data_IF_285519234116
#
_entry.id   IF_285519234116
#
_cell.length_a   1.000
_cell.length_b   1.000
_cell.length_c   1.000
_cell.angle_alpha   90.00
_cell.angle_beta   90.00
_cell.angle_gamma   90.00
#
_symmetry.space_group_name_H-M   'P 1'
#
loop_
_entity.id
_entity.type
_entity.pdbx_description
1 polymer ?
#
# COMPACT_ATOMS: atom_id res chain seq x y z
N UNK A 1 30.80 -11.22 -42.04
CA UNK A 1 30.48 -11.95 -40.35
C UNK A 1 29.67 -11.61 -39.55
N UNK A 2 28.28 -11.55 -39.96
CA UNK A 2 26.93 -10.97 -39.24
C UNK A 2 27.01 -11.65 -37.50
N UNK A 3 26.85 -10.83 -36.67
CA UNK A 3 26.44 -11.28 -35.09
C UNK A 3 24.83 -11.43 -35.18
N UNK A 4 24.11 -12.58 -35.24
CA UNK A 4 23.16 -12.59 -34.98
C UNK A 4 23.24 -12.53 -33.03
N UNK A 5 22.57 -11.96 -32.09
CA UNK A 5 21.98 -12.07 -31.05
C UNK A 5 21.64 -12.92 -30.57
N UNK A 6 22.62 -13.63 -29.51
CA UNK A 6 22.05 -14.67 -28.85
C UNK A 6 21.24 -14.38 -28.38
N UNK A 7 20.05 -15.44 -28.11
CA UNK A 7 18.28 -15.55 -27.69
C UNK A 7 19.23 -16.30 -26.23
N UNK A 8 19.76 -16.57 -25.70
CA UNK A 8 19.72 -17.07 -24.24
C UNK A 8 18.49 -16.04 -23.20
N UNK A 9 17.96 -16.91 -22.47
CA UNK A 9 16.85 -15.99 -21.80
C UNK A 9 17.65 -15.36 -20.52
N UNK A 10 18.90 -16.25 -20.39
CA UNK A 10 19.24 -14.74 -19.30
C UNK A 10 19.66 -13.38 -19.86
N UNK A 11 20.53 -13.49 -21.27
CA UNK A 11 20.78 -12.36 -21.86
C UNK A 11 19.44 -11.05 -21.84
N UNK A 12 18.97 -11.99 -22.10
CA UNK A 12 17.34 -11.09 -22.71
C UNK A 12 16.72 -10.47 -21.14
N UNK A 13 16.93 -11.17 -20.12
CA UNK A 13 16.65 -10.98 -18.78
C UNK A 13 17.39 -9.85 -18.13
N UNK A 14 18.68 -9.93 -18.40
CA UNK A 14 19.89 -8.85 -17.69
C UNK A 14 19.84 -7.98 -18.45
N UNK A 15 19.41 -7.57 -20.31
CA UNK A 15 18.68 -6.89 -20.83
C UNK A 15 17.47 -5.99 -20.25
N UNK A 16 17.24 -6.66 -20.04
CA UNK A 16 15.37 -5.72 -19.69
C UNK A 16 15.83 -5.17 -18.13
N UNK A 17 16.31 -6.45 -17.15
CA UNK A 17 16.54 -5.25 -15.99
C UNK A 17 17.67 -4.09 -15.75
N UNK A 18 18.86 -4.13 -16.77
CA UNK A 18 19.26 -2.77 -17.50
C UNK A 18 18.86 -1.92 -17.90
N UNK A 19 17.52 -2.46 -18.48
CA UNK A 19 16.71 -1.05 -18.92
C UNK A 19 16.14 -0.47 -18.34
N UNK A 20 15.06 -1.47 -17.34
CA UNK A 20 14.72 -1.24 -16.53
C UNK A 20 15.30 0.09 -15.28
N UNK A 21 16.82 -0.32 -15.14
CA UNK A 21 17.59 0.37 -13.92
C UNK A 21 18.03 1.65 -14.83
N UNK A 22 18.47 1.45 -15.96
CA UNK A 22 18.54 3.02 -17.04
C UNK A 22 17.09 3.48 -17.04
N UNK A 23 16.29 3.43 -17.06
CA UNK A 23 14.62 4.15 -17.12
C UNK A 23 14.52 4.82 -15.97
N UNK A 24 14.95 3.83 -14.42
CA UNK A 24 14.49 4.32 -13.35
C UNK A 24 15.59 5.09 -13.04
N UNK A 25 16.87 5.22 -12.85
CA UNK A 25 18.13 5.98 -12.18
C UNK A 25 18.85 6.99 -13.18
N UNK A 26 19.28 6.16 -14.60
CA UNK A 26 19.65 6.84 -15.74
C UNK A 26 18.67 7.86 -16.29
N UNK A 27 19.76 8.89 -17.10
CA UNK A 27 19.21 10.40 -17.78
C UNK A 27 17.87 9.93 -18.54
N UNK A 28 17.31 10.26 -18.38
CA UNK A 28 16.03 10.58 -19.73
C UNK A 28 16.40 10.76 -20.74
N UNK A 29 16.32 9.52 -21.55
CA UNK A 29 16.43 10.06 -23.42
C UNK A 29 15.31 10.69 -23.66
N UNK A 30 15.20 12.27 -24.17
CA UNK A 30 14.26 13.08 -24.84
C UNK A 30 13.00 13.49 -24.24
N UNK A 31 12.98 13.86 -22.99
CA UNK A 31 12.06 15.08 -22.76
C UNK A 31 11.12 13.91 -21.60
N UNK A 32 11.32 12.98 -21.26
CA UNK A 32 10.37 12.08 -20.38
C UNK A 32 10.91 12.74 -19.00
N UNK A 33 10.17 12.60 -18.00
CA UNK A 33 10.66 12.85 -16.78
C UNK A 33 11.19 11.65 -15.69
N UNK A 34 12.67 11.94 -15.39
CA UNK A 34 13.04 10.94 -14.37
C UNK A 34 12.06 10.17 -13.86
N UNK A 35 11.50 8.79 -13.68
CA UNK A 35 10.74 8.14 -13.01
C UNK A 35 10.97 7.97 -11.64
N UNK A 36 12.22 7.97 -10.97
CA UNK A 36 12.51 8.41 -9.74
C UNK A 36 12.40 9.73 -9.22
N UNK A 37 12.98 10.64 -9.52
CA UNK A 37 12.82 11.58 -9.35
C UNK A 37 11.18 12.46 -9.07
N UNK A 38 10.20 11.86 -10.32
CA UNK A 38 8.89 12.17 -9.96
C UNK A 38 8.42 10.71 -8.70
N UNK A 39 8.54 9.94 -8.33
CA UNK A 39 8.39 8.94 -7.29
C UNK A 39 8.59 8.83 -6.13
N UNK A 40 10.27 9.74 -5.68
CA UNK A 40 11.06 9.41 -4.56
C UNK A 40 10.05 9.69 -3.14
N UNK A 41 9.07 10.83 -3.17
CA UNK A 41 8.18 11.32 -2.27
C UNK A 41 7.42 10.63 -1.69
N UNK A 42 7.29 8.91 -2.25
CA UNK A 42 6.42 7.90 -2.00
C UNK A 42 7.47 7.46 -0.61
N UNK A 43 8.32 7.37 -0.57
CA UNK A 43 9.49 7.04 0.43
C UNK A 43 9.29 7.54 1.41
N UNK A 44 9.52 8.90 1.42
CA UNK A 44 9.36 9.80 3.10
C UNK A 44 7.53 9.71 3.76
N UNK A 45 6.87 9.75 2.87
CA UNK A 45 5.05 9.36 2.94
C UNK A 45 4.99 8.14 3.73
N UNK A 46 5.08 7.04 3.05
CA UNK A 46 5.00 5.99 3.29
C UNK A 46 5.90 5.50 4.76
N UNK A 47 7.42 5.77 4.88
CA UNK A 47 7.99 5.85 6.12
C UNK A 47 7.72 6.51 7.20
N UNK A 48 6.55 7.57 6.91
CA UNK A 48 5.84 8.09 7.98
C UNK A 48 4.63 7.46 8.45
N UNK A 49 4.17 7.05 7.49
CA UNK A 49 2.94 6.00 7.85
C UNK A 49 3.32 4.55 8.96
N UNK A 50 4.33 4.11 7.98
CA UNK A 50 4.59 2.20 8.91
C UNK A 50 5.65 3.10 10.52
N UNK A 51 6.34 4.01 10.21
CA UNK A 51 7.04 4.66 11.44
C UNK A 51 6.35 4.89 12.27
N UNK A 52 4.97 5.79 11.96
CA UNK A 52 4.50 6.07 13.12
C UNK A 52 3.18 4.63 13.50
N UNK A 53 2.64 4.36 12.34
CA UNK A 53 1.47 3.41 12.93
C UNK A 53 2.08 2.31 13.20
N UNK A 54 3.22 1.87 13.06
CA UNK A 54 3.36 0.01 13.49
C UNK A 54 5.01 0.40 14.53
N UNK A 55 5.48 1.55 14.54
CA UNK A 55 6.34 1.71 15.29
C UNK A 55 5.97 2.68 16.48
N UNK A 56 5.91 4.02 16.53
CA UNK A 56 5.93 4.75 17.50
C UNK A 56 4.12 4.76 18.24
N UNK A 57 3.17 4.69 17.45
CA UNK A 57 1.41 4.58 17.85
C UNK A 57 1.29 4.24 19.12
N UNK A 58 1.26 2.79 18.93
CA UNK A 58 1.45 2.12 20.11
C UNK A 58 2.04 2.53 21.74
N UNK A 59 3.07 2.82 21.80
CA UNK A 59 3.52 3.57 22.85
C UNK A 59 2.98 4.75 23.26
N UNK A 60 2.28 6.13 22.28
CA UNK A 60 1.63 7.10 22.45
C UNK A 60 0.67 6.36 23.07
N UNK A 61 -0.41 5.38 22.77
CA UNK A 61 -1.22 5.07 23.29
C UNK A 61 -1.23 4.62 24.82
N UNK A 62 -0.39 3.45 25.38
CA UNK A 62 -0.25 3.36 26.20
C UNK A 62 0.28 4.62 27.20
N UNK A 63 1.00 5.57 26.76
CA UNK A 63 1.39 7.00 27.59
C UNK A 63 0.14 7.28 27.92
N UNK A 64 -0.79 7.84 26.54
CA UNK A 64 -2.11 8.35 27.44
C UNK A 64 -3.22 7.31 27.75
N UNK A 65 -2.54 6.26 28.21
CA UNK A 65 -3.75 5.16 29.13
C UNK A 65 -3.30 6.09 30.44
N UNK A 66 -1.84 5.51 30.70
CA UNK A 66 -1.46 6.02 32.04
C UNK A 66 -1.96 7.45 32.58
N UNK A 67 -2.21 8.71 31.30
CA UNK A 67 -2.68 9.93 31.94
C UNK A 67 -4.01 9.74 32.19
N UNK A 68 -5.19 9.09 31.42
CA UNK A 68 -6.29 8.35 32.07
C UNK A 68 -7.02 7.81 31.26
N UNK A 69 -8.77 7.06 31.69
CA UNK A 69 -9.38 6.15 31.03
C UNK A 69 -9.55 6.89 29.71
N UNK A 70 -9.71 6.49 28.87
CA UNK A 70 -9.98 6.17 27.60
C UNK A 70 -11.41 6.16 27.12
N UNK A 71 -12.40 7.01 27.61
CA UNK A 71 -14.21 6.24 27.08
C UNK A 71 -14.37 6.81 26.43
N UNK A 72 -15.57 6.28 25.90
CA UNK A 72 -16.36 6.98 24.51
C UNK A 72 -17.69 6.15 24.60
N UNK A 73 -18.99 6.70 25.06
CA UNK A 73 -20.38 6.25 24.62
C UNK A 73 -20.35 5.53 26.31
N UNK A 74 -19.71 5.90 27.47
CA UNK A 74 -19.66 4.53 28.45
C UNK A 74 -19.14 3.39 28.27
N UNK A 75 -18.33 3.56 27.37
CA UNK A 75 -17.23 2.39 27.43
C UNK A 75 -15.68 2.98 27.72
N UNK A 76 -14.69 2.13 28.38
CA UNK A 76 -13.70 2.13 28.42
C UNK A 76 -12.67 1.12 27.58
N UNK A 77 -12.05 2.40 27.12
CA UNK A 77 -11.22 1.27 26.13
C UNK A 77 -9.71 0.84 26.90
N UNK A 78 -9.13 -0.57 26.76
CA UNK A 78 -7.62 -0.59 26.79
C UNK A 78 -7.27 -0.41 25.58
N UNK A 79 -5.99 -0.51 25.67
CA UNK A 79 -4.75 -0.85 24.51
C UNK A 79 -5.27 -0.39 23.05
N UNK A 80 -5.48 -1.91 22.63
CA UNK A 80 -5.50 -2.64 21.69
C UNK A 80 -6.91 -2.04 20.82
N UNK A 81 -8.02 -1.62 22.04
CA UNK A 81 -9.31 -1.07 21.43
C UNK A 81 -9.14 0.63 21.07
N UNK A 82 -8.15 1.10 21.93
CA UNK A 82 -7.57 2.40 21.62
C UNK A 82 -6.96 2.88 20.53
N UNK A 83 -6.20 1.93 20.15
CA UNK A 83 -4.89 2.18 18.72
C UNK A 83 -6.02 1.60 17.58
N UNK A 84 -7.13 0.58 18.19
CA UNK A 84 -7.96 -0.04 17.16
C UNK A 84 -8.81 1.74 17.11
N UNK A 85 -9.44 2.71 17.70
CA UNK A 85 -10.28 4.05 17.43
C UNK A 85 -9.32 4.96 16.81
N UNK A 86 -8.30 5.29 17.40
CA UNK A 86 -7.13 6.21 16.85
C UNK A 86 -7.38 6.06 15.53
N UNK A 87 -6.72 5.00 14.97
CA UNK A 87 -6.31 4.34 13.40
C UNK A 87 -7.51 4.58 12.35
N UNK A 88 -9.06 4.20 13.05
CA UNK A 88 -10.08 4.47 12.67
C UNK A 88 -10.67 5.36 12.36
N UNK A 89 -10.30 6.71 13.09
CA UNK A 89 -10.57 8.10 13.06
C UNK A 89 -9.40 8.51 12.04
N UNK A 90 -8.64 8.14 11.97
CA UNK A 90 -7.58 8.34 11.24
C UNK A 90 -7.87 8.27 9.96
N UNK A 91 -8.48 6.45 9.87
CA UNK A 91 -8.42 5.81 8.28
C UNK A 91 -9.59 7.01 7.65
N UNK A 92 -10.94 6.84 8.15
CA UNK A 92 -12.00 7.95 8.21
C UNK A 92 -11.46 9.26 7.37
N UNK A 93 -10.30 10.04 7.95
CA UNK A 93 -9.82 11.25 7.72
C UNK A 93 -9.11 11.07 6.42
N UNK A 94 -8.75 9.52 6.54
CA UNK A 94 -7.60 9.86 4.93
C UNK A 94 -8.33 9.65 4.03
N UNK A 95 -9.69 8.59 3.59
CA UNK A 95 -10.54 8.83 2.93
C UNK A 95 -10.76 9.70 2.09
N UNK A 96 -11.46 11.17 3.31
CA UNK A 96 -12.20 12.10 3.19
C UNK A 96 -11.03 12.63 2.17
N UNK A 97 -9.74 13.66 3.17
CA UNK A 97 -9.14 14.35 2.89
C UNK A 97 -8.24 13.65 1.51
N UNK A 98 -8.02 12.47 1.04
CA UNK A 98 -8.24 12.25 -0.37
C UNK A 98 -8.59 12.34 -1.42
N UNK A 99 -9.72 12.01 -1.33
CA UNK A 99 -10.97 12.47 -2.23
C UNK A 99 -10.72 14.06 -2.42
N UNK A 100 -10.86 14.89 -1.52
CA UNK A 100 -10.94 16.10 -1.22
C UNK A 100 -10.40 16.62 -2.47
N UNK A 101 -8.74 16.38 -2.03
CA UNK A 101 -7.71 17.04 -2.06
C UNK A 101 -7.45 16.90 -3.57
N UNK A 102 -7.46 15.62 -3.85
CA UNK A 102 -7.47 14.81 -5.08
C UNK A 102 -8.49 15.69 -6.44
N UNK A 103 -10.16 15.72 -6.26
CA UNK A 103 -10.87 16.31 -6.84
C UNK A 103 -10.56 18.18 -7.06
N UNK A 104 -10.16 18.53 -6.16
CA UNK A 104 -10.17 19.70 -5.93
C UNK A 104 -8.69 19.80 -6.92
N UNK A 105 -7.60 19.25 -6.62
CA UNK A 105 -6.55 19.58 -7.94
C UNK A 105 -6.60 18.83 -8.77
N UNK A 106 -7.78 18.58 -9.31
CA UNK A 106 -8.31 17.77 -10.38
C UNK A 106 -8.79 19.38 -11.22
N UNK A 107 -9.58 20.11 -10.50
CA UNK A 107 -10.61 21.38 -11.02
C UNK A 107 -9.29 22.77 -10.73
N UNK A 108 -7.75 22.48 -10.34
CA UNK A 108 -6.70 23.74 -10.14
C UNK A 108 -6.53 23.42 -11.69
N UNK A 109 -6.74 24.94 -12.56
CA UNK A 109 -5.88 24.75 -13.67
C UNK A 109 -4.30 25.37 -13.36
N UNK A 110 -3.52 25.58 -12.58
CA UNK A 110 -2.68 26.22 -12.43
C UNK A 110 -1.40 25.04 -12.82
N UNK A 111 -0.31 25.40 -13.26
CA UNK A 111 1.19 24.44 -13.91
C UNK A 111 1.38 24.11 -12.95
N UNK A 112 1.81 22.85 -13.04
CA UNK A 112 2.46 22.14 -11.48
C UNK A 112 1.21 21.50 -10.59
N UNK A 113 -0.15 22.13 -10.41
CA UNK A 113 -0.76 21.75 -9.99
C UNK A 113 -0.29 21.16 -8.49
N UNK A 114 -0.33 19.74 -9.32
CA UNK A 114 -0.40 18.34 -8.50
C UNK A 114 1.21 18.89 -7.32
N UNK A 115 2.48 19.14 -7.90
CA UNK A 115 3.51 19.33 -7.12
C UNK A 115 3.60 20.35 -5.49
N UNK A 116 2.35 21.13 -6.05
CA UNK A 116 1.98 22.74 -4.79
C UNK A 116 1.00 21.52 -3.86
N UNK A 117 0.04 20.81 -4.28
CA UNK A 117 -0.45 20.03 -3.04
C UNK A 117 0.44 19.27 -2.89
N UNK A 118 1.25 18.76 -3.52
CA UNK A 118 2.53 17.50 -3.03
C UNK A 118 3.03 18.20 -1.58
N UNK A 119 3.39 19.54 -2.18
CA UNK A 119 4.58 20.21 -1.03
C UNK A 119 3.64 20.47 0.07
N UNK A 120 2.56 21.28 -0.18
CA UNK A 120 2.06 21.93 0.94
C UNK A 120 1.37 20.72 2.11
N UNK A 121 1.11 19.72 1.49
CA UNK A 121 0.39 18.37 2.30
C UNK A 121 1.65 17.54 3.03
N UNK A 122 2.72 18.09 2.01
CA UNK A 122 3.87 17.11 3.08
C UNK A 122 5.02 17.51 4.00
N UNK A 123 4.69 19.14 3.83
CA UNK A 123 5.33 19.81 4.78
C UNK A 123 4.38 20.02 6.04
N UNK A 124 3.54 20.39 5.26
CA UNK A 124 1.83 19.99 6.42
C UNK A 124 1.79 19.09 7.58
N UNK A 125 2.22 17.80 6.67
CA UNK A 125 2.80 16.48 7.48
C UNK A 125 3.85 16.13 8.48
N UNK A 126 4.93 17.12 7.75
CA UNK A 126 6.20 17.13 8.70
C UNK A 126 5.93 17.71 10.15
N UNK A 127 5.15 18.89 9.96
CA UNK A 127 5.24 19.64 10.96
C UNK A 127 4.01 18.93 11.80
N UNK A 128 2.78 18.09 11.21
CA UNK A 128 1.60 17.30 12.44
C UNK A 128 2.55 16.11 12.96
N UNK A 129 3.65 15.55 12.28
CA UNK A 129 5.10 14.75 12.82
C UNK A 129 5.42 15.18 14.13
N UNK A 130 6.20 16.56 13.32
CA UNK A 130 6.50 16.94 15.09
C UNK A 130 5.89 17.63 15.88
N UNK A 131 4.22 17.78 15.80
CA UNK A 131 3.39 18.48 16.98
C UNK A 131 3.22 16.79 17.48
N UNK A 132 3.12 15.72 17.01
CA UNK A 132 2.63 14.11 17.32
C UNK A 132 4.06 13.94 18.24
N UNK A 133 5.14 13.91 18.40
CA UNK A 133 6.13 14.06 19.37
C UNK A 133 5.50 14.69 20.89
N UNK A 134 4.98 15.70 20.84
CA UNK A 134 4.34 16.75 22.27
C UNK A 134 3.19 16.22 22.61
N UNK A 135 2.52 15.26 21.86
CA UNK A 135 1.44 14.93 22.45
C UNK A 135 1.34 13.51 23.82
N UNK A 136 0.44 14.13 24.91
CA UNK A 136 0.67 13.57 26.23
C UNK A 136 -0.70 12.94 26.37
N UNK A 137 -1.67 13.39 26.07
CA UNK A 137 -3.30 12.65 26.37
C UNK A 137 -4.02 12.35 24.70
N UNK A 138 -4.56 11.12 25.14
CA UNK A 138 -5.76 10.43 23.87
C UNK A 138 -6.46 11.44 23.00
N UNK A 139 -6.73 12.71 23.62
CA UNK A 139 -7.34 13.95 22.53
C UNK A 139 -6.63 14.54 21.98
N UNK A 140 -5.07 15.27 22.72
CA UNK A 140 -3.55 15.54 22.06
C UNK A 140 -3.28 14.45 20.42
N UNK A 141 -3.38 13.18 21.08
CA UNK A 141 -3.30 12.03 20.03
C UNK A 141 -3.86 11.67 18.73
N UNK A 142 -5.02 12.02 19.48
CA UNK A 142 -6.41 12.48 18.02
C UNK A 142 -6.15 13.70 17.06
N UNK A 143 -6.29 14.85 17.93
CA UNK A 143 -5.51 15.62 16.75
C UNK A 143 -4.54 15.54 16.27
N UNK A 144 -3.13 15.27 16.61
CA UNK A 144 -2.06 15.24 15.74
C UNK A 144 -2.10 14.16 15.05
N UNK A 145 -2.89 12.73 14.96
CA UNK A 145 -3.47 11.91 14.15
C UNK A 145 -4.36 12.48 12.78
N UNK A 146 -5.19 13.12 13.27
CA UNK A 146 -6.32 13.76 12.54
C UNK A 146 -5.60 14.77 11.67
N UNK A 147 -4.87 15.29 12.28
CA UNK A 147 -4.04 16.61 11.34
C UNK A 147 -2.87 15.74 10.36
N UNK A 148 -2.05 14.32 10.76
CA UNK A 148 -1.35 14.27 9.61
C UNK A 148 -1.84 13.06 8.79
N UNK A 149 -3.00 12.68 8.95
CA UNK A 149 -3.77 12.04 7.50
C UNK A 149 -4.70 13.21 6.80
N UNK A 150 -5.25 14.68 7.44
CA UNK A 150 -5.95 15.84 6.69
C UNK A 150 -4.49 15.96 5.77
N UNK A 151 -3.23 16.50 6.19
CA UNK A 151 -2.11 17.06 5.19
C UNK A 151 -1.09 15.87 4.12
N UNK A 152 -1.31 14.74 5.05
CA UNK A 152 -0.28 13.30 4.60
C UNK A 152 -0.94 12.79 3.30
N UNK A 153 -2.62 12.85 3.17
CA UNK A 153 -3.67 12.06 2.45
C UNK A 153 -3.61 12.99 1.07
N UNK A 154 -4.36 14.60 1.52
CA UNK A 154 -4.17 15.85 0.62
C UNK A 154 -2.93 16.09 -0.10
N UNK A 155 -1.46 15.52 0.30
CA UNK A 155 -0.53 14.90 -0.45
C UNK A 155 -0.22 14.06 -1.75
N UNK A 156 -0.89 12.98 -0.90
CA UNK A 156 -0.85 11.24 -1.13
C UNK A 156 -1.77 11.47 -2.86
N UNK A 157 -3.02 12.31 -2.90
CA UNK A 157 -4.05 11.92 -3.43
C UNK A 157 -3.57 12.45 -5.07
N UNK A 158 -3.32 13.51 -5.35
CA UNK A 158 -2.72 14.83 -6.10
C UNK A 158 -1.69 13.85 -6.65
N UNK A 159 -0.62 13.58 -5.73
CA UNK A 159 0.63 13.21 -5.89
C UNK A 159 0.77 11.76 -7.00
N UNK A 160 -0.68 10.88 -6.23
CA UNK A 160 -0.99 9.52 -7.45
C UNK A 160 -1.04 9.63 -8.60
N UNK A 161 -1.65 10.75 -9.16
CA UNK A 161 -1.77 11.31 -10.15
C UNK A 161 -0.38 11.90 -10.82
N UNK A 162 0.43 12.13 -10.93
CA UNK A 162 1.84 13.10 -11.17
C UNK A 162 2.18 12.05 -12.47
N UNK A 163 2.02 10.45 -11.98
CA UNK A 163 2.51 9.24 -12.81
C UNK A 163 1.79 9.60 -14.51
N UNK A 164 0.13 9.87 -14.12
CA UNK A 164 -0.58 9.90 -15.15
C UNK A 164 -0.41 11.19 -15.98
N UNK A 165 -0.20 12.30 -15.86
CA UNK A 165 0.25 13.27 -15.69
C UNK A 165 1.81 13.73 -16.41
N UNK A 166 2.22 12.56 -16.25
CA UNK A 166 3.88 13.06 -16.54
C UNK A 166 4.49 12.20 -17.51
N UNK A 167 3.66 10.37 -17.66
CA UNK A 167 3.90 9.28 -18.10
C UNK A 167 3.70 8.84 -18.87
N UNK A 168 4.36 8.24 -20.18
CA UNK A 168 3.16 8.06 -21.33
C UNK A 168 2.76 6.96 -20.82
N UNK A 169 1.53 6.35 -21.82
CA UNK A 169 0.51 5.25 -21.07
C UNK A 169 1.54 4.15 -21.57
N UNK A 170 2.55 3.57 -22.41
CA UNK A 170 3.64 2.77 -22.68
C UNK A 170 4.42 2.78 -21.43
N UNK A 171 4.44 3.60 -20.40
CA UNK A 171 5.65 3.43 -19.30
C UNK A 171 4.90 3.68 -18.16
N UNK A 172 3.99 3.73 -18.12
CA UNK A 172 3.44 3.54 -16.77
C UNK A 172 3.11 2.57 -15.86
N UNK A 173 3.42 1.57 -16.31
CA UNK A 173 3.80 0.25 -15.65
C UNK A 173 4.99 0.22 -14.62
N UNK A 174 5.77 0.56 -15.73
CA UNK A 174 7.29 0.57 -14.92
C UNK A 174 7.28 1.78 -13.82
N UNK A 175 6.55 2.90 -14.10
CA UNK A 175 6.64 4.17 -13.21
C UNK A 175 5.97 3.76 -12.35
N UNK A 176 4.91 2.75 -12.09
CA UNK A 176 4.12 2.34 -11.06
C UNK A 176 4.98 1.56 -9.91
N UNK A 177 5.76 0.48 -10.75
CA UNK A 177 7.34 0.12 -10.10
C UNK A 177 7.99 0.80 -9.60
N UNK A 178 8.39 1.82 -10.06
CA UNK A 178 9.16 2.88 -9.42
C UNK A 178 8.69 3.04 -8.14
N UNK A 179 7.16 3.81 -8.15
CA UNK A 179 6.38 4.21 -6.99
C UNK A 179 6.49 3.01 -6.42
N UNK A 180 6.47 2.19 -6.65
CA UNK A 180 6.09 1.21 -5.18
C UNK A 180 7.35 0.76 -4.57
N UNK A 181 8.15 0.92 -5.29
CA UNK A 181 9.95 0.22 -5.27
C UNK A 181 9.99 1.07 -3.82
N UNK A 182 9.65 2.43 -4.07
CA UNK A 182 9.88 3.60 -3.43
C UNK A 182 9.15 4.06 -2.01
N UNK A 183 7.82 3.31 -2.20
CA UNK A 183 6.89 2.82 -0.98
C UNK A 183 7.66 2.15 -0.24
N UNK A 184 8.22 0.53 -0.57
CA UNK A 184 8.50 0.01 0.00
C UNK A 184 9.65 -0.02 1.07
N UNK A 185 10.58 0.94 0.33
CA UNK A 185 11.82 1.13 0.88
C UNK A 185 11.41 2.21 1.99
N UNK A 186 10.72 3.04 1.85
CA UNK A 186 10.27 4.04 2.79
C UNK A 186 9.60 3.26 4.12
N UNK A 187 8.71 2.24 4.09
CA UNK A 187 7.98 1.44 4.81
C UNK A 187 9.08 0.47 5.68
N UNK A 188 9.79 -0.56 4.52
CA UNK A 188 10.66 -1.16 5.34
C UNK A 188 11.72 -0.53 6.54
N UNK A 189 12.45 0.34 5.67
CA UNK A 189 13.97 0.88 6.23
C UNK A 189 13.46 1.77 6.93
N UNK A 190 12.84 2.77 6.79
CA UNK A 190 12.56 3.68 7.84
C UNK A 190 11.78 3.16 9.19
N UNK A 191 10.78 2.21 8.93
CA UNK A 191 10.48 1.33 9.96
C UNK A 191 11.28 1.10 10.85
N UNK A 192 12.23 -0.09 10.31
CA UNK A 192 12.93 -0.63 11.18
C UNK A 192 14.35 0.70 11.90
N UNK A 193 14.69 1.35 11.50
CA UNK A 193 15.32 2.56 11.87
C UNK A 193 14.48 3.20 13.36
N UNK A 194 13.31 3.41 13.00
CA UNK A 194 12.10 3.78 14.03
C UNK A 194 12.06 3.21 15.16
N UNK A 195 11.96 1.33 14.80
CA UNK A 195 11.70 0.59 16.04
C UNK A 195 12.86 0.67 16.59
N UNK A 196 13.96 0.36 15.93
CA UNK A 196 15.72 0.62 16.61
C UNK A 196 15.94 1.48 17.64
N UNK A 197 15.15 2.62 17.67
CA UNK A 197 15.19 3.98 18.56
C UNK A 197 14.33 3.63 19.57
N UNK A 198 13.16 3.37 19.12
CA UNK A 198 11.85 3.07 20.21
C UNK A 198 12.41 2.21 21.37
N UNK A 199 12.80 0.62 20.66
CA UNK A 199 13.42 -0.40 21.50
C UNK A 199 14.54 0.46 22.57
N UNK A 200 15.05 1.92 22.37
CA UNK A 200 16.00 2.10 23.51
C UNK A 200 15.07 3.16 24.29
N UNK A 201 13.93 3.52 23.49
CA UNK A 201 13.20 4.71 24.41
C UNK A 201 12.61 4.29 25.81
N UNK A 202 12.39 5.25 26.54
CA UNK A 202 12.27 5.79 27.93
C UNK A 202 11.50 6.94 28.14
N UNK A 203 10.28 7.23 28.61
CA UNK A 203 10.18 7.82 28.92
C UNK A 203 10.39 9.10 29.57
N UNK A 204 10.52 8.15 30.84
CA UNK A 204 12.04 9.56 31.70
C UNK A 204 13.07 9.40 31.27
N UNK A 205 13.59 8.03 31.47
CA UNK A 205 14.97 7.68 31.38
C UNK A 205 16.13 8.27 30.23
N UNK A 206 15.14 7.54 29.18
CA UNK A 206 15.76 8.01 27.47
C UNK A 206 14.44 8.72 26.51
N UNK A 207 14.25 9.66 26.85
CA UNK A 207 12.67 10.59 25.88
C UNK A 207 13.36 11.16 24.78
N UNK A 208 15.41 10.90 24.42
CA UNK A 208 15.71 11.21 23.31
C UNK A 208 15.52 10.67 22.22
N UNK A 209 15.14 9.21 22.34
CA UNK A 209 15.28 8.28 21.16
C UNK A 209 13.73 8.41 20.42
N UNK A 210 12.34 8.92 20.98
CA UNK A 210 11.35 9.30 20.49
C UNK A 210 11.67 10.39 19.32
N UNK A 211 12.61 11.78 19.93
CA UNK A 211 12.95 12.65 19.39
C UNK A 211 13.41 12.60 18.01
N UNK A 212 14.40 11.62 18.31
CA UNK A 212 15.25 10.97 16.73
C UNK A 212 14.91 10.05 16.13
N UNK A 213 13.66 9.76 16.62
CA UNK A 213 12.39 8.46 15.54
C UNK A 213 11.87 9.92 14.76
N UNK A 214 10.94 10.85 15.41
CA UNK A 214 10.41 12.01 15.25
C UNK A 214 11.14 12.70 13.85
N UNK A 215 12.45 13.26 14.57
CA UNK A 215 13.41 13.87 13.39
C UNK A 215 13.42 13.05 12.25
N UNK A 216 14.17 11.64 12.25
CA UNK A 216 13.93 10.94 10.70
C UNK A 216 12.95 10.72 10.40
N UNK A 217 11.55 10.83 10.87
CA UNK A 217 10.40 10.83 9.85
C UNK A 217 9.80 12.33 9.40
N UNK A 218 10.32 13.22 10.06
CA UNK A 218 10.38 14.56 9.64
C UNK A 218 11.75 15.06 7.77
N UNK A 219 12.30 14.47 8.62
CA UNK A 219 13.77 14.71 7.27
C UNK A 219 13.26 14.14 6.47
N UNK A 220 12.92 12.64 6.65
CA UNK A 220 12.93 12.06 5.37
C UNK A 220 11.91 12.37 4.57
N UNK A 221 10.43 12.89 5.15
CA UNK A 221 9.37 13.30 4.25
C UNK A 221 9.49 14.73 3.92
N UNK A 222 10.39 15.60 4.14
CA UNK A 222 10.36 16.83 3.72
C UNK A 222 11.75 17.36 2.42
N UNK A 223 12.53 16.11 2.98
CA UNK A 223 13.69 16.17 2.23
C UNK A 223 13.08 15.11 0.66
N UNK A 224 11.96 13.82 0.84
CA UNK A 224 11.56 13.42 -0.42
C UNK A 224 10.69 13.90 -0.80
N UNK A 225 9.83 14.59 -0.02
CA UNK A 225 8.67 16.00 -1.01
C UNK A 225 9.77 17.14 -1.80
N UNK A 226 10.50 17.46 -0.70
CA UNK A 226 11.21 18.84 -1.31
C UNK A 226 11.94 18.32 -2.81
N UNK A 227 12.63 17.15 -2.72
CA UNK A 227 12.96 16.59 -4.16
C UNK A 227 12.22 16.41 -4.93
N UNK A 228 11.57 15.56 -4.96
CA UNK A 228 10.41 15.84 -5.70
C UNK A 228 9.98 16.79 -6.69
N UNK A 229 9.58 17.97 -5.68
CA UNK A 229 9.14 19.67 -6.04
C UNK A 229 10.14 19.86 -6.65
N UNK A 230 11.33 20.35 -6.57
CA UNK A 230 12.08 20.75 -6.86
C UNK A 230 12.37 20.31 -8.48
N UNK A 231 12.74 18.71 -8.68
CA UNK A 231 13.20 18.63 -9.92
C UNK A 231 12.37 18.10 -11.00
N UNK A 232 10.94 18.35 -10.53
CA UNK A 232 9.57 18.06 -11.54
C UNK A 232 8.99 19.32 -11.44
N UNK A 233 9.23 20.60 -10.62
CA UNK A 233 9.03 22.02 -10.92
C UNK A 233 9.09 22.41 -12.46
N UNK A 234 7.55 23.06 -12.70
CA UNK A 234 7.26 23.87 -14.12
C UNK A 234 8.39 25.08 -14.39
N UNK A 235 8.80 25.13 -15.49
CA UNK A 235 10.00 26.45 -15.92
C UNK A 235 9.45 27.56 -15.96
N UNK A 236 7.96 27.95 -16.50
CA UNK A 236 7.58 29.05 -16.39
C UNK A 236 6.72 29.55 -15.13
N UNK A 237 6.92 28.56 -13.66
CA UNK A 237 6.95 29.20 -12.90
C UNK A 237 5.33 28.69 -12.14
N UNK A 238 5.34 28.64 -11.12
CA UNK A 238 3.75 28.54 -10.09
C UNK A 238 2.64 28.73 -10.38
N UNK A 239 2.40 30.59 -10.92
CA UNK A 239 1.70 31.28 -10.41
C UNK A 239 1.15 31.89 -11.60
N UNK A 240 1.87 31.87 -12.58
CA UNK A 240 1.24 32.25 -13.89
C UNK A 240 0.17 31.50 -15.06
N UNK A 241 -1.40 31.71 -14.71
CA UNK A 241 -1.73 31.11 -15.74
C UNK A 241 -1.34 31.48 -16.92
N UNK A 242 -1.05 30.27 -17.18
CA UNK A 242 -0.54 30.32 -19.17
C UNK A 242 -1.78 30.67 -19.65
N UNK A 243 -1.97 32.07 -20.12
CA UNK A 243 -3.17 32.28 -21.34
C UNK A 243 -3.04 31.14 -22.06
N UNK A 244 -3.93 30.00 -21.96
CA UNK A 244 -4.02 29.52 -23.57
C UNK A 244 -4.31 30.20 -24.45
N UNK A 245 -3.26 30.40 -25.32
CA UNK A 245 -3.41 30.72 -26.73
C UNK A 245 -3.95 29.87 -27.60
N UNK A 246 -5.42 29.89 -27.97
CA UNK A 246 -6.34 29.29 -28.25
C UNK A 246 -5.42 28.86 -29.97
N UNK A 247 -4.53 28.18 -30.20
CA UNK A 247 -3.93 27.73 -31.59
C UNK A 247 -4.23 26.62 -31.53
N UNK A 248 -6.05 26.27 -32.24
CA UNK A 248 -6.18 25.72 -32.76
C UNK A 248 -5.08 25.01 -33.69
N UNK A 249 -4.45 23.67 -33.43
CA UNK A 249 -4.15 22.90 -34.22
C UNK A 249 -4.86 21.22 -34.19
N UNK A 250 -5.92 21.46 -34.46
CA UNK A 250 -6.71 20.31 -35.35
C UNK A 250 -5.60 19.21 -35.13
N UNK A 251 -5.56 18.46 -34.17
CA UNK A 251 -5.15 16.53 -34.17
C UNK A 251 -6.24 16.30 -33.82
N UNK A 252 -6.79 15.52 -34.51
CA UNK A 252 -8.17 14.36 -34.29
C UNK A 252 -7.55 13.40 -33.34
N UNK A 253 -7.56 13.55 -32.12
CA UNK A 253 -7.99 12.93 -31.33
C UNK A 253 -9.69 12.15 -31.43
N UNK A 254 -10.16 10.91 -31.81
CA UNK A 254 -11.13 10.07 -32.97
C UNK A 254 -12.14 11.13 -31.35
N UNK A 255 -12.96 11.68 -31.65
CA UNK A 255 -14.02 12.47 -30.60
C UNK A 255 -15.23 11.34 -30.66
N UNK A 256 -14.86 9.66 -30.30
CA UNK A 256 -16.19 8.81 -30.52
C UNK A 256 -16.43 8.25 -28.80
N UNK A 257 -15.96 9.23 -27.98
CA UNK A 257 -15.83 8.84 -26.78
C UNK A 257 -17.60 9.33 -26.77
N UNK A 258 -18.35 10.25 -27.63
CA UNK A 258 -19.88 10.79 -27.06
C UNK A 258 -20.56 10.66 -27.95
N UNK A 259 -21.29 9.01 -28.16
CA UNK A 259 -22.37 8.17 -28.06
C UNK A 259 -22.40 6.63 -27.94
N UNK A 260 -21.82 6.41 -26.99
CA UNK A 260 -21.75 5.14 -26.60
C UNK A 260 -23.50 5.11 -25.50
N UNK A 261 -24.35 4.99 -26.12
CA UNK A 261 -25.86 4.58 -25.75
C UNK A 261 -25.25 4.53 -24.04
N UNK A 262 -26.47 5.48 -23.63
CA UNK A 262 -26.89 5.09 -22.12
C UNK A 262 -27.55 3.73 -22.63
N UNK A 263 -26.80 2.66 -22.33
CA UNK A 263 -27.66 1.20 -22.37
C UNK A 263 -26.18 0.00 -21.33
N UNK A 264 -26.13 0.65 -20.34
CA UNK A 264 -25.30 -0.37 -19.04
C UNK A 264 -26.01 -0.11 -18.18
N UNK A 265 -27.22 -0.36 -17.32
CA UNK A 265 -27.66 -1.17 -16.64
C UNK A 265 -26.66 -2.17 -16.75
N UNK A 266 -25.66 -2.69 -16.74
CA UNK A 266 -24.60 -3.94 -16.03
C UNK A 266 -23.99 -3.49 -15.17
N UNK A 267 -24.70 -4.46 -14.25
CA UNK A 267 -24.82 -4.33 -13.08
C UNK A 267 -23.36 -5.04 -12.77
N UNK A 268 -22.33 -4.49 -11.47
CA UNK A 268 -21.35 -5.11 -11.57
C UNK A 268 -21.20 -6.69 -11.88
N UNK A 269 -20.64 -7.50 -12.00
CA UNK A 269 -20.05 -8.67 -12.48
C UNK A 269 -19.98 -9.57 -11.06
N UNK A 270 -20.64 -10.79 -11.12
CA UNK A 270 -20.85 -11.52 -9.59
C UNK A 270 -19.21 -11.63 -9.56
N UNK A 271 -18.46 -12.02 -10.70
CA UNK A 271 -17.17 -12.43 -10.61
C UNK A 271 -16.20 -10.94 -9.83
N UNK A 272 -16.45 -9.73 -10.31
CA UNK A 272 -16.02 -8.79 -9.91
C UNK A 272 -16.83 -8.36 -8.39
N UNK A 273 -17.53 -8.97 -8.25
CA UNK A 273 -18.42 -7.94 -6.74
C UNK A 273 -17.59 -9.92 -6.00
N UNK A 274 -17.10 -10.88 -6.16
CA UNK A 274 -16.69 -11.89 -5.24
C UNK A 274 -14.71 -11.56 -5.29
N UNK A 275 -14.53 -10.92 -6.22
CA UNK A 275 -13.45 -10.13 -6.09
C UNK A 275 -13.19 -8.86 -4.99
N UNK A 276 -13.77 -7.97 -5.41
CA UNK A 276 -14.08 -7.48 -4.13
C UNK A 276 -14.14 -7.98 -2.75
N UNK A 277 -14.86 -9.02 -2.34
CA UNK A 277 -15.14 -9.32 -1.31
C UNK A 277 -13.74 -10.16 -0.77
N UNK A 278 -13.20 -10.85 -1.72
CA UNK A 278 -12.42 -11.25 -1.46
C UNK A 278 -10.77 -10.07 -0.95
N UNK A 279 -10.81 -9.18 -1.83
CA UNK A 279 -9.58 -8.35 -1.49
C UNK A 279 -9.85 -7.73 0.00
N UNK A 280 -11.38 -7.10 0.23
CA UNK A 280 -11.29 -6.75 1.96
C UNK A 280 -10.78 -7.56 2.99
N UNK A 281 -11.47 -9.23 2.48
CA UNK A 281 -10.94 -10.05 3.45
C UNK A 281 -9.16 -10.11 3.42
N UNK A 282 -8.71 -10.35 2.73
CA UNK A 282 -7.30 -10.17 2.40
C UNK A 282 -6.26 -8.86 3.34
N UNK A 283 -7.12 -7.66 2.69
CA UNK A 283 -6.73 -6.48 3.67
C UNK A 283 -6.69 -6.63 5.09
N UNK A 284 -8.19 -6.98 5.66
CA UNK A 284 -8.48 -6.85 6.82
C UNK A 284 -7.69 -8.51 7.66
N UNK A 285 -7.19 -9.40 7.15
CA UNK A 285 -6.43 -10.03 7.48
C UNK A 285 -4.87 -9.54 7.70
N UNK A 286 -4.34 -8.90 6.61
CA UNK A 286 -2.83 -8.39 6.49
C UNK A 286 -3.10 -7.09 7.35
N UNK A 287 -4.14 -6.24 7.57
CA UNK A 287 -4.31 -5.19 8.36
C UNK A 287 -4.57 -5.26 9.72
N UNK A 288 -5.34 -6.92 10.38
CA UNK A 288 -5.13 -7.19 11.65
C UNK A 288 -3.84 -7.02 12.30
N UNK A 289 -2.96 -7.75 11.69
CA UNK A 289 -1.37 -8.38 11.81
C UNK A 289 -0.66 -7.33 11.98
N UNK A 290 -0.62 -6.52 11.30
CA UNK A 290 0.29 -5.25 11.30
C UNK A 290 -0.28 -4.19 12.22
N UNK A 291 -1.55 -3.94 12.97
CA UNK A 291 -1.68 -3.21 14.05
C UNK A 291 -1.29 -3.46 15.05
N UNK A 292 -1.98 -4.62 15.45
CA UNK A 292 -1.53 -5.37 16.93
C UNK A 292 -0.07 -6.00 17.21
N UNK A 293 0.63 -5.73 16.06
CA UNK A 293 2.13 -6.58 16.07
C UNK A 293 2.96 -6.74 17.36
N UNK A 294 3.00 -5.21 17.94
CA UNK A 294 3.69 -4.97 18.86
C UNK A 294 3.13 -5.48 20.05
N UNK A 295 1.70 -5.22 20.12
CA UNK A 295 1.27 -5.30 21.40
C UNK A 295 1.25 -6.98 21.68
N UNK A 296 0.77 -7.61 20.34
CA UNK A 296 1.08 -9.21 19.98
C UNK A 296 2.82 -9.74 20.86
N UNK A 297 3.75 -8.77 20.20
CA UNK A 297 5.20 -9.15 21.03
C UNK A 297 5.32 -8.79 22.54
N UNK A 298 4.54 -7.66 22.67
CA UNK A 298 4.42 -7.59 24.58
C UNK A 298 3.66 -8.48 25.17
N UNK A 299 2.59 -9.18 24.82
CA UNK A 299 1.73 -9.62 25.71
C UNK A 299 2.04 -11.39 25.72
N UNK A 300 1.90 -11.75 24.20
CA UNK A 300 2.03 -13.08 24.13
C UNK A 300 3.72 -13.41 24.09
N UNK A 301 4.34 -13.01 22.95
CA UNK A 301 5.84 -13.15 22.81
C UNK A 301 6.50 -12.95 24.23
N UNK A 302 5.92 -12.63 24.98
CA UNK A 302 6.82 -12.09 26.12
C UNK A 302 7.95 -10.82 26.36
N UNK A 303 7.92 -10.04 25.69
CA UNK A 303 8.90 -9.09 25.36
C UNK A 303 8.52 -7.69 25.93
N UNK A 304 9.67 -7.47 27.21
CA UNK A 304 9.42 -6.45 28.03
C UNK A 304 9.21 -4.95 27.26
N UNK A 305 10.25 -4.78 26.17
CA UNK A 305 10.18 -3.53 25.09
C UNK A 305 9.92 -4.33 23.82
N UNK A 306 8.30 -4.53 23.27
CA UNK A 306 7.93 -4.94 21.97
C UNK A 306 8.49 -4.20 20.67
N UNK A 307 9.35 -3.28 20.76
CA UNK A 307 10.07 -2.96 19.89
C UNK A 307 11.66 -3.73 19.43
N UNK A 308 12.17 -4.32 20.35
CA UNK A 308 13.40 -5.35 20.44
C UNK A 308 13.21 -6.20 19.47
N UNK A 309 12.14 -7.07 19.25
CA UNK A 309 11.67 -7.88 17.92
C UNK A 309 11.56 -7.42 16.43
N UNK A 310 10.42 -6.37 17.14
CA UNK A 310 9.60 -5.85 15.93
C UNK A 310 10.49 -5.70 14.87
N UNK A 311 11.40 -4.67 14.93
CA UNK A 311 12.39 -4.46 13.84
C UNK A 311 12.80 -5.63 12.74
N UNK A 312 13.07 -7.08 13.76
CA UNK A 312 13.62 -7.69 13.31
C UNK A 312 12.28 -8.68 12.54
N UNK A 313 11.23 -8.38 12.95
CA UNK A 313 9.95 -8.62 12.45
C UNK A 313 9.92 -7.89 11.04
N UNK A 314 9.52 -6.72 11.36
CA UNK A 314 9.15 -5.99 9.96
C UNK A 314 10.72 -6.58 8.97
N UNK A 315 11.96 -6.60 9.36
CA UNK A 315 13.26 -7.21 8.25
C UNK A 315 12.49 -8.31 7.57
N UNK A 316 12.30 -9.47 8.42
CA UNK A 316 12.08 -10.98 7.95
C UNK A 316 10.50 -10.76 6.85
N UNK A 317 9.57 -10.10 7.39
CA UNK A 317 8.70 -9.59 6.68
C UNK A 317 8.33 -8.84 5.08
N UNK A 318 9.43 -7.50 5.18
CA UNK A 318 9.43 -7.21 4.31
C UNK A 318 10.46 -7.76 3.29
N UNK A 319 11.80 -8.23 3.69
CA UNK A 319 12.79 -8.88 3.12
C UNK A 319 12.04 -9.89 2.23
N UNK A 320 11.51 -11.16 3.09
CA UNK A 320 10.55 -12.17 2.21
C UNK A 320 9.62 -11.84 1.49
N UNK A 321 8.62 -10.54 1.53
CA UNK A 321 7.99 -10.48 0.31
C UNK A 321 8.70 -9.91 -0.73
N UNK A 322 9.53 -8.55 -0.43
CA UNK A 322 10.41 -8.44 -1.44
C UNK A 322 11.04 -9.74 -2.55
N UNK A 323 11.71 -10.84 -1.85
CA UNK A 323 12.15 -11.67 -2.69
C UNK A 323 10.59 -12.32 -3.34
N UNK A 324 9.68 -13.06 -2.91
CA UNK A 324 8.74 -13.38 -3.44
C UNK A 324 8.05 -12.32 -4.76
N UNK A 325 8.16 -11.04 -4.18
CA UNK A 325 7.54 -10.32 -5.51
C UNK A 325 8.25 -10.43 -6.55
N UNK A 326 9.22 -10.62 -6.97
CA UNK A 326 10.31 -10.59 -8.00
C UNK A 326 9.75 -11.86 -8.91
N UNK A 327 10.31 -13.14 -8.21
CA UNK A 327 9.53 -14.05 -9.10
C UNK A 327 7.90 -14.38 -9.13
N UNK A 328 7.41 -13.87 -8.43
CA UNK A 328 5.64 -14.07 -8.61
C UNK A 328 5.34 -14.35 -9.57
N UNK A 329 5.59 -13.50 -10.78
CA UNK A 329 5.10 -13.37 -12.32
C UNK A 329 5.29 -14.48 -13.13
N UNK A 330 6.50 -14.95 -12.88
CA UNK A 330 7.07 -15.67 -13.52
C UNK A 330 6.33 -17.29 -12.60
N UNK A 331 6.13 -17.24 -11.32
CA UNK A 331 5.98 -18.38 -10.72
C UNK A 331 3.92 -18.73 -11.14
N UNK A 332 3.61 -17.57 -11.25
CA UNK A 332 2.01 -17.30 -11.98
C UNK A 332 2.24 -18.26 -13.22
N UNK A 333 2.86 -17.52 -14.46
CA UNK A 333 2.97 -18.14 -15.66
C UNK A 333 3.41 -19.84 -15.74
N UNK A 334 4.45 -20.26 -14.99
CA UNK A 334 5.23 -21.81 -14.58
C UNK A 334 3.77 -22.56 -13.86
N UNK A 335 3.08 -22.00 -12.53
CA UNK A 335 2.55 -23.21 -11.92
C UNK A 335 1.03 -22.72 -11.74
N UNK A 336 0.91 -21.48 -12.79
CA UNK A 336 -0.53 -21.13 -12.69
C UNK A 336 -1.15 -20.50 -11.22
N UNK A 337 -1.55 -19.17 -11.81
CA UNK A 337 -2.13 -18.25 -10.64
C UNK A 337 -3.01 -19.02 -9.44
N UNK A 338 -3.93 -19.49 -9.73
CA UNK A 338 -4.72 -20.55 -9.23
C UNK A 338 -4.09 -21.12 -7.74
N UNK A 339 -2.70 -22.28 -8.63
CA UNK A 339 -1.89 -22.80 -7.56
C UNK A 339 -1.22 -21.71 -6.46
N UNK A 340 -0.98 -20.74 -7.00
CA UNK A 340 -0.06 -19.90 -6.23
C UNK A 340 -1.15 -18.66 -5.27
N UNK A 341 -2.18 -18.59 -5.83
CA UNK A 341 -3.21 -18.08 -4.18
C UNK A 341 -3.56 -19.41 -3.79
N UNK A 342 -3.58 -20.34 -3.68
CA UNK A 342 -3.72 -21.62 -2.83
C UNK A 342 -2.70 -21.45 -1.56
N UNK A 343 -1.36 -21.52 -2.58
CA UNK A 343 -0.07 -21.66 -1.81
C UNK A 343 -0.22 -20.31 -0.69
N UNK A 344 -0.43 -19.12 -1.17
CA UNK A 344 -0.12 -17.77 -0.79
C UNK A 344 -1.45 -18.06 0.43
N UNK A 345 -2.67 -17.86 0.54
CA UNK A 345 -3.73 -18.15 1.45
C UNK A 345 -3.28 -19.32 2.35
N UNK A 346 -2.63 -20.64 1.81
CA UNK A 346 -2.06 -21.81 3.03
C UNK A 346 -1.10 -21.07 3.88
N UNK A 347 -0.04 -20.19 3.33
CA UNK A 347 1.12 -20.02 3.66
C UNK A 347 0.37 -19.18 5.14
N UNK A 348 -0.35 -18.20 4.74
CA UNK A 348 -1.10 -17.05 5.48
C UNK A 348 -1.93 -18.28 6.84
N UNK A 349 -2.55 -18.99 6.27
CA UNK A 349 -3.69 -19.77 7.20
C UNK A 349 -2.35 -20.55 8.04
N UNK A 350 -1.42 -21.28 7.67
CA UNK A 350 -1.11 -21.56 8.86
C UNK A 350 0.16 -20.91 9.49
N UNK A 351 0.92 -19.94 8.87
CA UNK A 351 1.29 -18.83 9.74
C UNK A 351 0.24 -18.21 10.71
N UNK A 352 -1.03 -17.84 10.60
CA UNK A 352 -1.67 -17.43 11.94
C UNK A 352 -1.49 -18.69 12.84
N UNK A 353 -2.38 -19.53 12.40
CA UNK A 353 -2.34 -20.52 13.29
C UNK A 353 -1.07 -20.83 14.46
N UNK A 354 -0.34 -21.19 13.21
CA UNK A 354 1.59 -21.13 14.18
C UNK A 354 1.93 -20.16 15.41
N UNK A 355 1.29 -18.96 14.95
CA UNK A 355 1.45 -17.55 15.75
C UNK A 355 0.69 -18.14 17.32
N UNK A 356 -0.26 -19.20 17.26
CA UNK A 356 -1.32 -19.42 18.62
C UNK A 356 -0.19 -20.05 19.86
N UNK A 357 0.56 -20.60 19.46
CA UNK A 357 1.38 -21.63 19.71
C UNK A 357 2.86 -20.85 20.28
N UNK A 358 2.94 -19.63 19.79
CA UNK A 358 4.41 -18.92 20.16
C UNK A 358 4.17 -18.55 22.17
N UNK A 359 5.56 -18.51 22.46
CA UNK A 359 5.78 -17.92 23.64
C UNK A 359 6.93 -17.01 23.75
N UNK A 360 7.65 -16.96 22.33
CA UNK A 360 8.87 -16.35 22.73
C UNK A 360 9.05 -15.80 21.10
N UNK A 361 10.44 -14.62 20.86
CA UNK A 361 10.27 -13.88 19.56
C UNK A 361 11.10 -14.61 18.52
N UNK A 362 11.95 -15.91 18.80
CA UNK A 362 12.58 -16.67 17.36
C UNK A 362 11.28 -17.47 16.93
N UNK A 363 10.37 -17.94 17.43
CA UNK A 363 9.28 -18.81 16.45
C UNK A 363 8.82 -17.84 15.49
N UNK A 364 8.50 -16.56 16.45
CA UNK A 364 7.57 -14.98 15.76
C UNK A 364 8.21 -15.15 14.38
N UNK A 365 9.75 -14.58 14.38
CA UNK A 365 10.65 -14.12 13.19
C UNK A 365 10.66 -15.07 12.03
N UNK A 366 10.73 -16.57 12.35
CA UNK A 366 10.86 -17.75 11.66
C UNK A 366 9.07 -17.89 11.16
N UNK A 367 8.05 -17.34 11.47
CA UNK A 367 7.08 -17.60 11.22
C UNK A 367 6.41 -15.90 10.45
N UNK A 368 6.73 -15.05 10.87
CA UNK A 368 7.42 -13.49 9.54
C UNK A 368 7.82 -14.08 8.49
N UNK A 369 8.50 -14.65 8.52
CA UNK A 369 9.11 -14.89 6.56
C UNK A 369 8.08 -15.71 6.28
N UNK A 370 7.35 -16.65 6.67
CA UNK A 370 6.69 -17.17 6.00
C UNK A 370 5.25 -16.25 5.59
N UNK A 371 4.88 -15.73 6.69
CA UNK A 371 3.76 -14.12 6.56
C UNK A 371 3.99 -13.15 4.92
N UNK A 372 5.49 -12.96 5.41
CA UNK A 372 6.26 -12.41 4.35
C UNK A 372 5.83 -13.04 2.56
N UNK A 373 6.44 -14.19 2.82
CA UNK A 373 5.83 -14.73 1.28
C UNK A 373 4.64 -14.80 1.11
N UNK A 374 3.57 -14.90 1.83
CA UNK A 374 2.30 -14.97 1.67
C UNK A 374 1.64 -13.65 1.29
N UNK A 375 2.02 -12.77 1.86
CA UNK A 375 1.71 -11.36 1.88
C UNK A 375 2.35 -10.78 0.21
N UNK A 376 3.54 -11.09 -0.30
CA UNK A 376 3.96 -10.87 -1.42
C UNK A 376 3.71 -11.84 -2.81
N UNK A 377 3.35 -12.66 -2.31
CA UNK A 377 2.54 -13.40 -3.45
C UNK A 377 0.40 -13.19 -3.79
N UNK A 378 0.38 -12.58 -2.44
CA UNK A 378 -1.11 -12.22 -2.20
C UNK A 378 -1.09 -10.95 -3.16
N UNK A 379 -0.36 -10.02 -2.88
CA UNK A 379 -0.58 -8.68 -3.26
C UNK A 379 -0.41 -8.51 -4.82
N UNK A 380 0.82 -9.27 -5.33
CA UNK A 380 1.28 -9.12 -6.54
C UNK A 380 -0.05 -9.80 -7.46
N UNK A 381 -0.41 -11.14 -7.24
CA UNK A 381 -1.53 -11.83 -7.49
C UNK A 381 -3.08 -11.32 -7.98
N UNK A 382 -3.47 -10.83 -6.65
CA UNK A 382 -4.40 -9.73 -6.41
C UNK A 382 -4.30 -8.78 -7.69
N UNK A 383 -3.67 -7.85 -7.52
CA UNK A 383 -3.34 -6.73 -8.35
C UNK A 383 -3.52 -7.53 -10.32
N UNK A 384 -2.60 -8.58 -10.47
CA UNK A 384 -2.84 -9.11 -11.62
C UNK A 384 -4.43 -9.23 -12.12
N UNK A 385 -4.91 -9.85 -10.92
CA UNK A 385 -6.65 -10.17 -10.99
C UNK A 385 -7.44 -9.33 -11.45
N UNK A 386 -7.14 -8.10 -10.73
CA UNK A 386 -8.17 -6.62 -10.58
C UNK A 386 -7.60 -6.15 -12.01
N UNK A 387 -6.82 -6.18 -12.79
CA UNK A 387 -6.25 -5.75 -14.13
C UNK A 387 -6.95 -6.36 -15.57
N UNK A 388 -6.87 -8.01 -15.04
CA UNK A 388 -7.66 -8.79 -16.14
C UNK A 388 -9.17 -8.90 -15.72
N UNK A 389 -9.95 -8.47 -14.66
CA UNK A 389 -11.37 -8.02 -14.33
C UNK A 389 -11.91 -7.25 -14.49
N UNK A 390 -11.29 -5.59 -14.77
CA UNK A 390 -11.67 -4.64 -14.97
C UNK A 390 -11.92 -4.63 -15.90
N UNK A 391 -12.77 -3.84 -16.67
CA UNK A 391 -13.00 -3.60 -18.59
C UNK A 391 -12.57 -2.17 -18.61
N UNK A 392 -11.97 -2.01 -20.13
CA UNK A 392 -12.08 -1.02 -20.51
C UNK A 392 -12.50 0.34 -20.67
N UNK A 393 -13.82 0.21 -20.51
CA UNK A 393 -14.66 1.34 -20.67
C UNK A 393 -14.96 1.89 -19.70
N UNK A 394 -14.91 1.18 -18.46
CA UNK A 394 -15.46 1.37 -16.89
C UNK A 394 -14.43 1.25 -15.68
N UNK A 395 -13.15 1.55 -16.13
CA UNK A 395 -11.76 1.38 -15.49
C UNK A 395 -11.67 1.38 -14.37
N UNK A 396 -11.75 3.42 -14.81
CA UNK A 396 -11.52 4.14 -13.59
C UNK A 396 -12.74 3.91 -12.15
N UNK A 397 -13.91 4.06 -12.94
CA UNK A 397 -15.06 3.39 -11.64
C UNK A 397 -14.83 2.16 -10.87
N UNK A 398 -14.38 1.15 -11.57
CA UNK A 398 -13.92 -0.32 -10.80
C UNK A 398 -12.78 -0.11 -10.39
N UNK A 399 -11.66 0.59 -10.53
CA UNK A 399 -10.68 0.28 -9.82
C UNK A 399 -10.94 1.45 -8.90
N UNK A 400 -11.85 2.69 -8.61
CA UNK A 400 -12.48 2.89 -7.67
C UNK A 400 -13.14 1.92 -6.67
N UNK A 401 -14.17 1.02 -6.80
CA UNK A 401 -14.38 -0.06 -5.93
C UNK A 401 -13.83 -0.99 -5.68
N UNK A 402 -12.38 -1.11 -5.82
CA UNK A 402 -11.05 -1.80 -5.05
C UNK A 402 -10.74 -1.03 -4.07
N UNK A 403 -10.81 0.60 -4.16
CA UNK A 403 -10.22 1.83 -2.87
C UNK A 403 -11.08 1.13 -1.78
N UNK A 404 -12.66 1.06 -2.32
CA UNK A 404 -13.63 0.70 -1.23
C UNK A 404 -13.67 -0.49 -0.17
N UNK A 405 -13.18 -1.47 -1.37
CA UNK A 405 -12.84 -2.49 -0.90
C UNK A 405 -11.62 -3.11 0.10
N UNK A 406 -11.31 -1.80 0.02
CA UNK A 406 -9.69 -2.36 1.19
C UNK A 406 -9.94 -1.57 1.89
N UNK A 407 -10.92 -0.39 1.79
CA UNK A 407 -11.04 0.56 3.10
C UNK A 407 -11.87 -0.01 4.32
N UNK A 408 -13.68 -1.15 3.61
CA UNK A 408 -13.75 -2.27 4.45
C UNK A 408 -12.92 -2.99 4.75
N UNK A 409 -12.12 -3.62 4.51
CA UNK A 409 -11.11 -4.79 5.36
C UNK A 409 -10.17 -3.90 6.19
N UNK A 410 -9.58 -2.35 5.83
CA UNK A 410 -9.15 -1.90 6.91
C UNK A 410 -9.73 -1.53 7.68
N UNK A 411 -11.01 -1.14 7.98
CA UNK A 411 -12.19 -1.12 9.09
C UNK A 411 -11.66 -1.70 9.93
N UNK A 412 -12.60 -3.16 9.07
CA UNK A 412 -12.60 -4.37 9.63
C UNK A 412 -11.89 -4.48 10.97
N UNK A 413 -10.73 -4.62 10.70
CA UNK A 413 -9.11 -4.80 11.21
C UNK A 413 -9.35 -4.30 12.64
N UNK A 414 -9.39 -2.46 12.20
CA UNK A 414 -9.72 -2.02 13.65
C UNK A 414 -10.35 -1.93 14.71
N UNK A 415 -11.65 -2.54 13.98
CA UNK A 415 -12.73 -2.91 15.05
C UNK A 415 -12.38 -4.00 16.04
N UNK A 416 -11.30 -4.65 15.08
CA UNK A 416 -10.62 -5.85 16.17
C UNK A 416 -10.33 -5.78 17.43
N UNK A 417 -10.08 -4.51 17.75
CA UNK A 417 -9.30 -4.08 18.72
C UNK A 417 -10.15 -3.91 20.03
N UNK A 418 -11.33 -3.93 20.05
CA UNK A 418 -12.28 -4.04 21.06
C UNK A 418 -12.41 -4.99 21.61
N UNK A 419 -12.62 -5.92 20.03
CA UNK A 419 -12.74 -7.60 20.60
C UNK A 419 -11.81 -7.79 21.23
N UNK A 420 -10.40 -7.67 20.89
CA UNK A 420 -9.21 -8.13 21.28
C UNK A 420 -9.38 -8.13 23.07
N UNK A 421 -9.75 -6.94 23.62
CA UNK A 421 -9.47 -6.30 25.05
C UNK A 421 -10.79 -6.90 25.94
N UNK A 422 -11.78 -7.09 25.05
CA UNK A 422 -13.17 -8.03 25.64
C UNK A 422 -12.96 -9.45 26.38
N UNK A 423 -11.89 -9.95 25.11
CA UNK A 423 -11.50 -11.26 25.03
C UNK A 423 -10.31 -11.46 26.29
N UNK A 424 -9.76 -10.81 26.11
CA UNK A 424 -8.53 -10.61 26.69
C UNK A 424 -8.68 -10.45 28.71
N UNK A 425 -10.09 -9.86 29.26
CA UNK A 425 -10.54 -9.71 30.18
C UNK A 425 -11.34 -10.80 30.85
N UNK A 426 -11.60 -12.04 29.67
CA UNK A 426 -12.14 -13.06 29.93
C UNK A 426 -10.98 -13.71 30.00
N UNK A 427 -9.99 -14.12 29.48
CA UNK A 427 -9.13 -15.04 29.61
C UNK A 427 -7.76 -14.34 28.77
N UNK A 428 -6.81 -14.54 29.58
CA UNK A 428 -5.72 -14.66 28.90
C UNK A 428 -4.96 -14.78 27.55
N UNK A 429 -4.92 -13.66 27.15
CA UNK A 429 -4.15 -13.79 25.38
C UNK A 429 -5.48 -14.35 24.95
N UNK A 430 -6.68 -14.87 24.97
CA UNK A 430 -7.67 -15.11 24.29
C UNK A 430 -7.87 -14.21 23.51
N UNK A 431 -8.09 -12.55 23.10
CA UNK A 431 -8.77 -12.11 22.44
C UNK A 431 -7.03 -12.03 20.62
N UNK A 432 -6.50 -12.22 21.31
CA UNK A 432 -4.70 -12.19 20.27
C UNK A 432 -5.40 -13.56 19.77
N UNK A 433 -5.23 -14.90 20.61
CA UNK A 433 -5.79 -16.38 19.88
C UNK A 433 -7.31 -16.32 19.07
N UNK A 434 -7.92 -15.63 19.69
CA UNK A 434 -9.47 -15.08 18.86
C UNK A 434 -9.38 -14.52 17.09
N UNK A 435 -8.07 -13.42 17.06
CA UNK A 435 -7.92 -12.53 16.14
C UNK A 435 -6.89 -13.05 15.05
N UNK A 436 -6.31 -13.95 15.55
CA UNK A 436 -4.76 -15.16 14.64
C UNK A 436 -6.48 -16.14 13.68
N UNK A 437 -7.34 -16.68 14.76
CA UNK A 437 -8.17 -17.36 14.18
C UNK A 437 -8.86 -16.80 13.34
N UNK A 438 -9.33 -15.76 13.06
CA UNK A 438 -10.08 -14.69 12.47
C UNK A 438 -9.55 -14.30 11.07
N UNK A 439 -7.86 -14.20 11.56
CA UNK A 439 -6.99 -13.30 10.28
C UNK A 439 -6.48 -15.20 9.95
N UNK A 440 -6.56 -16.06 10.43
CA UNK A 440 -6.81 -17.59 9.36
C UNK A 440 -7.74 -17.24 8.65
N UNK A 441 -8.88 -17.73 9.04
CA UNK A 441 -10.44 -17.68 8.13
C UNK A 441 -10.54 -16.54 7.13
N UNK A 442 -10.15 -15.67 7.61
CA UNK A 442 -9.73 -14.30 6.06
C UNK A 442 -8.77 -14.59 5.47
N UNK A 443 -7.62 -15.29 5.43
CA UNK A 443 -7.16 -15.62 4.48
C UNK A 443 -7.33 -17.15 3.85
N UNK A 444 -8.13 -17.93 4.25
CA UNK A 444 -8.25 -18.85 3.57
C UNK A 444 -9.58 -18.55 2.27
N UNK A 445 -10.48 -17.85 3.10
CA UNK A 445 -11.95 -17.71 2.14
C UNK A 445 -11.50 -16.63 1.42
N UNK A 446 -10.51 -15.64 1.36
CA UNK A 446 -10.00 -14.44 -0.01
C UNK A 446 -9.26 -15.44 -0.41
N UNK A 447 -8.30 -16.25 -0.03
CA UNK A 447 -7.54 -17.62 -1.21
C UNK A 447 -8.00 -18.28 -2.21
N UNK A 448 -8.95 -18.83 -1.54
CA UNK A 448 -10.43 -19.89 -2.06
C UNK A 448 -11.24 -19.25 -3.08
N UNK A 449 -11.82 -17.65 -2.83
CA UNK A 449 -12.34 -17.31 -3.69
C UNK A 449 -11.44 -16.64 -5.30
N UNK A 450 -10.22 -16.04 -5.05
CA UNK A 450 -9.71 -15.51 -5.47
C UNK A 450 -8.70 -16.89 -6.76
N UNK A 451 -8.57 -18.00 -6.16
CA UNK A 451 -8.36 -19.17 -6.74
C UNK A 451 -9.55 -19.92 -7.76
N UNK A 452 -10.40 -19.81 -7.13
CA UNK A 452 -11.75 -20.15 -8.24
C UNK A 452 -12.10 -19.24 -9.44
N UNK A 453 -11.84 -17.44 -9.15
CA UNK A 453 -11.87 -16.42 -10.16
C UNK A 453 -10.99 -16.88 -11.21
N UNK A 454 -9.81 -17.06 -10.74
CA UNK A 454 -8.24 -17.60 -11.45
C UNK A 454 -8.62 -18.60 -12.55
N UNK A 455 -9.34 -19.47 -11.49
CA UNK A 455 -9.42 -20.80 -12.80
C UNK A 455 -10.55 -20.81 -13.37
N UNK A 456 -11.65 -19.62 -13.36
CA UNK A 456 -12.87 -19.92 -14.44
C UNK A 456 -11.64 -18.86 -15.68
N UNK A 457 -10.94 -17.69 -15.47
CA UNK A 457 -10.48 -16.96 -16.58
C UNK A 457 -9.78 -17.72 -16.82
N UNK A 458 -9.03 -18.98 -17.07
CA UNK A 458 -8.12 -19.11 -17.90
C UNK A 458 -8.88 -20.50 -18.63
N UNK A 459 -9.95 -20.57 -18.44
CA UNK A 459 -10.88 -21.52 -19.11
C UNK A 459 -11.99 -21.01 -19.99
N UNK A 460 -11.83 -19.61 -20.17
CA UNK A 460 -12.27 -19.16 -21.00
C UNK A 460 -11.48 -18.30 -22.39
N UNK A 461 -10.61 -18.49 -21.96
CA UNK A 461 -9.38 -17.96 -23.57
C UNK A 461 -10.10 -19.24 -24.55
N UNK A 462 -10.68 -18.12 -26.39
CA UNK A 462 -10.92 -19.11 -27.13
C UNK A 462 -9.78 -19.58 -27.47
N UNK A 463 -9.89 -21.29 -27.87
CA UNK A 463 -8.98 -22.01 -28.62
C UNK A 463 -9.13 -21.01 -29.84
N UNK A 464 -7.15 -21.32 -30.55
CA UNK A 464 -7.07 -19.67 -31.49
C UNK A 464 -7.78 -20.64 -32.77
N UNK A 465 -8.55 -19.91 -33.54
CA UNK A 465 -9.34 -20.31 -34.66
C UNK A 465 -8.46 -20.58 -35.69
N UNK A 466 -9.09 -22.03 -35.68
CA UNK A 466 -8.26 -22.28 -36.79
C UNK A 466 -8.23 -21.93 -38.19
N UNK A 467 -7.28 -21.54 -38.90
CA UNK A 467 -7.30 -20.98 -39.88
C UNK A 467 -8.25 -21.49 -41.03
N UNK A 468 -8.83 -20.79 -42.02
CA UNK A 468 -9.52 -21.22 -42.71
C UNK A 468 -8.55 -21.64 -43.74
N UNK A 469 -7.92 -22.98 -44.13
CA UNK A 469 -7.25 -23.23 -45.71
C UNK A 469 -7.93 -22.33 -46.68
N UNK A 470 -6.82 -21.39 -47.03
CA UNK A 470 -6.82 -20.59 -48.50
C UNK A 470 -6.56 -22.08 -49.65
N UNK A 471 -8.04 -22.21 -49.83
CA UNK A 471 -7.66 -22.90 -51.08
C UNK A 471 -7.54 -21.82 -52.23
N UNK A 472 -6.13 -22.34 -52.88
CA UNK A 472 -5.90 -21.39 -54.11
C UNK A 472 -6.51 -22.19 -55.14
N UNK A 473 -7.39 -21.46 -55.59
CA UNK A 473 -7.75 -22.18 -56.90
C UNK A 473 -7.41 -21.16 -58.14
N UNK A 474 -6.50 -21.87 -58.71
CA UNK A 474 -5.66 -21.12 -59.91
C UNK A 474 -6.75 -20.71 -61.19
N UNK A 475 -6.55 -20.14 -61.72
CA UNK A 475 -7.16 -19.75 -62.81
C UNK A 475 -6.29 -20.41 -64.25
N UNK A 476 -7.17 -20.74 -65.12
CA UNK A 476 -6.86 -21.52 -66.40
C UNK A 476 -6.57 -20.23 -67.32
#
# INVERSE_FOLDING_TARGET
>A
MTHQPSNNPLDVEERSLRSLFTRAFGKSQCGSPNLSNLSIYAFGLSGVWTGIGAGILPFKVIEALEVGDISLLGYTFDKNGALGLISLLGLIVAAVAQLAAGSLSDRDERPGKRLLYLLIGGLGLGVMTVLFGFTSSFLTLILAIVGMQLFGNSAQGPANALIIDHVPASERGAAAGVLNLWRLLGAGFITVIVLQFMARYDKEDAPEWLWYSIALLTVSVVISVLWTVLKNRPKDGWFIPTLKKKTAKTGEYPQNISKATTDSTSGISRSYLAFLVALAFGIAAMSSMQIYALFFLQDVAGLENPADGGDLLVVAIVAAAALTVLPAGRLADRWGRTSLFIFAGAAGVISSLLLLFVSSIGPVLAIGVVIGISVGLFMTLTWAVANDLVSRSAAAKELGYTSVATLVGAVGARFAGVGIDELNNISENLGYKMILMAVAVSFAFSALILAKISKNSSVAEPTPASDPLITSSAPD
#
